data_IF_349970219158
#
_entry.id   IF_349970219158
#
_cell.length_a   1.000
_cell.length_b   1.000
_cell.length_c   1.000
_cell.angle_alpha   90.00
_cell.angle_beta   90.00
_cell.angle_gamma   90.00
#
_symmetry.space_group_name_H-M   'P 1'
#
loop_
_entity.id
_entity.type
_entity.pdbx_description
1 polymer ?
#
# COMPACT_ATOMS: atom_id res chain seq x y z
N UNK A 1 -8.48 -24.14 -50.52
CA UNK A 1 -8.03 -23.78 -49.19
C UNK A 1 -6.31 -22.83 -49.61
N UNK A 2 -6.68 -21.75 -48.89
CA UNK A 2 -5.39 -21.02 -49.65
C UNK A 2 -4.75 -20.47 -48.10
N UNK A 3 -3.66 -21.05 -47.88
CA UNK A 3 -2.98 -20.30 -46.18
C UNK A 3 -2.31 -19.42 -47.83
N UNK A 4 -2.51 -17.93 -47.02
CA UNK A 4 -1.96 -16.92 -47.36
C UNK A 4 -1.20 -16.45 -45.96
N UNK A 5 0.80 -17.54 -46.19
CA UNK A 5 1.82 -17.03 -45.24
C UNK A 5 2.15 -15.27 -45.27
N UNK A 6 1.70 -14.79 -44.72
CA UNK A 6 2.34 -12.97 -44.72
C UNK A 6 3.87 -13.18 -44.11
N UNK A 7 4.72 -12.46 -44.47
CA UNK A 7 5.52 -11.95 -43.62
C UNK A 7 5.86 -11.34 -43.29
N UNK A 8 5.30 -11.17 -41.64
CA UNK A 8 5.51 -11.03 -40.66
C UNK A 8 7.39 -10.06 -40.66
N UNK A 9 7.54 -8.89 -40.82
CA UNK A 9 8.69 -8.11 -40.91
C UNK A 9 8.56 -7.52 -39.88
N UNK A 10 9.21 -8.15 -38.63
CA UNK A 10 9.49 -8.41 -37.37
C UNK A 10 10.30 -6.61 -36.34
N UNK A 11 10.40 -6.13 -37.64
CA UNK A 11 11.79 -5.05 -37.05
C UNK A 11 11.62 -3.23 -36.89
N UNK A 12 10.12 -3.00 -37.17
CA UNK A 12 10.67 -1.62 -37.02
C UNK A 12 8.96 -0.74 -35.56
N UNK A 13 8.14 -1.44 -35.19
CA UNK A 13 7.05 -0.89 -34.71
C UNK A 13 7.11 -1.09 -33.07
N UNK A 14 7.79 -1.50 -32.78
CA UNK A 14 8.24 -1.76 -31.12
C UNK A 14 9.19 -0.86 -30.57
N UNK A 15 9.70 0.11 -31.16
CA UNK A 15 10.79 1.01 -30.42
C UNK A 15 9.99 1.86 -29.54
N UNK A 16 8.97 2.66 -29.54
CA UNK A 16 8.59 3.84 -28.64
C UNK A 16 7.66 2.83 -27.55
N UNK A 17 6.95 2.08 -27.56
CA UNK A 17 6.18 1.22 -26.60
C UNK A 17 7.49 1.03 -25.55
N UNK A 18 8.47 -0.16 -25.51
CA UNK A 18 9.78 -0.54 -25.37
C UNK A 18 9.99 0.44 -24.61
N UNK A 19 10.82 2.05 -25.04
CA UNK A 19 10.99 3.18 -23.82
C UNK A 19 10.32 3.02 -23.15
N UNK A 20 8.72 3.65 -23.62
CA UNK A 20 7.66 4.06 -22.29
C UNK A 20 8.42 2.37 -21.41
N UNK A 21 8.28 1.36 -21.87
CA UNK A 21 8.18 0.01 -20.75
C UNK A 21 9.49 0.01 -19.64
N UNK A 22 10.60 0.26 -20.40
CA UNK A 22 11.86 0.13 -19.76
C UNK A 22 11.88 1.87 -19.09
N UNK A 23 11.42 3.16 -19.30
CA UNK A 23 11.54 4.35 -18.50
C UNK A 23 10.22 3.75 -17.35
N UNK A 24 9.47 2.75 -17.18
CA UNK A 24 8.88 2.46 -16.11
C UNK A 24 9.35 1.66 -15.43
N UNK A 25 9.78 0.41 -15.83
CA UNK A 25 11.00 -0.60 -15.06
C UNK A 25 11.56 0.35 -14.09
N UNK A 26 12.31 1.57 -15.12
CA UNK A 26 13.43 2.21 -13.78
C UNK A 26 13.26 2.94 -13.02
N UNK A 27 11.47 3.42 -12.85
CA UNK A 27 11.19 4.13 -11.97
C UNK A 27 11.30 3.30 -10.52
N UNK A 28 11.97 3.95 -9.64
CA UNK A 28 12.17 3.53 -8.04
C UNK A 28 10.52 3.05 -7.85
N UNK A 29 10.34 2.02 -7.56
CA UNK A 29 8.58 2.15 -7.07
C UNK A 29 8.79 2.80 -5.72
N UNK A 30 8.53 3.57 -5.46
CA UNK A 30 8.41 4.60 -4.11
C UNK A 30 7.74 3.59 -2.58
N UNK A 31 8.76 2.92 -2.12
CA UNK A 31 8.16 1.98 -1.18
C UNK A 31 6.84 2.99 -0.32
N UNK A 32 5.62 3.05 -0.60
CA UNK A 32 4.33 3.19 0.09
C UNK A 32 4.48 2.66 1.37
N UNK A 33 5.09 3.18 2.40
CA UNK A 33 5.20 1.98 3.83
C UNK A 33 3.77 1.73 4.34
N UNK A 34 2.52 1.17 3.72
CA UNK A 34 1.27 1.10 4.85
C UNK A 34 1.57 -0.02 5.85
N UNK A 35 1.63 1.06 6.98
CA UNK A 35 1.93 -0.03 8.43
C UNK A 35 -0.02 -0.20 8.34
N UNK A 36 -0.17 -1.53 9.04
CA UNK A 36 -1.29 -1.74 9.44
C UNK A 36 -1.85 -1.03 10.95
N UNK A 37 -2.68 -0.35 10.81
CA UNK A 37 -3.20 1.00 11.56
C UNK A 37 -4.18 -0.16 12.58
N UNK A 38 -4.22 -0.01 13.98
CA UNK A 38 -5.08 -0.28 14.74
C UNK A 38 -6.44 0.56 14.68
N UNK A 39 -7.86 0.53 14.56
CA UNK A 39 -8.92 0.95 14.91
C UNK A 39 -9.60 0.97 16.32
N UNK A 40 -10.13 2.36 16.36
CA UNK A 40 -11.20 1.75 18.37
C UNK A 40 -12.36 1.70 17.70
N UNK A 41 -12.79 1.89 16.68
CA UNK A 41 -14.63 1.38 16.49
C UNK A 41 -14.74 0.31 16.61
N UNK A 42 -13.74 -0.78 16.92
CA UNK A 42 -14.79 -1.83 17.13
C UNK A 42 -14.77 -1.97 18.85
N UNK A 43 -14.66 -1.68 19.86
CA UNK A 43 -14.06 -1.33 20.63
C UNK A 43 -15.07 0.14 21.08
N UNK A 44 -15.76 0.67 20.37
CA UNK A 44 -16.73 1.93 20.75
C UNK A 44 -17.65 2.15 21.57
N UNK A 45 -18.41 0.44 21.59
CA UNK A 45 -19.77 0.58 22.12
C UNK A 45 -19.32 -0.01 23.81
N UNK A 46 -17.90 -0.45 23.87
CA UNK A 46 -17.89 -0.69 25.00
C UNK A 46 -17.10 0.50 26.02
N UNK A 47 -16.60 1.60 25.80
CA UNK A 47 -16.07 2.64 26.43
C UNK A 47 -14.64 2.58 26.62
N UNK A 48 -13.87 1.57 26.32
CA UNK A 48 -12.50 1.11 26.33
C UNK A 48 -11.31 1.75 25.14
N UNK A 49 -11.76 2.27 24.30
CA UNK A 49 -11.36 2.63 23.31
C UNK A 49 -10.12 2.77 23.39
N UNK A 50 -9.70 3.92 24.18
CA UNK A 50 -8.31 4.42 24.59
C UNK A 50 -7.63 3.49 25.34
N UNK A 51 -7.85 2.52 25.85
CA UNK A 51 -7.46 1.67 27.00
C UNK A 51 -6.98 1.02 25.94
N UNK A 52 -7.82 0.35 25.27
CA UNK A 52 -6.95 -0.86 23.91
C UNK A 52 -5.99 -0.22 22.99
N UNK A 53 -6.32 1.07 22.65
CA UNK A 53 -5.61 1.85 21.93
C UNK A 53 -3.86 1.86 22.81
N UNK A 54 -3.90 2.43 23.67
CA UNK A 54 -2.42 2.14 24.78
C UNK A 54 -2.22 0.76 25.08
N UNK A 55 -2.73 -0.34 25.69
CA UNK A 55 -2.68 -1.69 25.09
C UNK A 55 -1.88 -1.89 23.90
N UNK A 56 -2.36 -1.56 23.13
CA UNK A 56 -1.79 -2.20 21.72
C UNK A 56 -0.63 -1.34 21.60
N UNK A 57 -0.44 0.08 21.61
CA UNK A 57 1.38 0.84 21.90
C UNK A 57 1.93 0.44 23.01
N UNK A 58 1.79 -0.47 23.98
CA UNK A 58 2.50 -0.68 24.90
C UNK A 58 3.10 -1.93 24.54
N UNK A 59 2.37 -2.88 23.98
CA UNK A 59 2.91 -4.31 23.10
C UNK A 59 3.65 -4.02 21.96
N UNK A 60 3.51 -2.65 21.61
CA UNK A 60 4.95 -2.32 20.58
C UNK A 60 5.59 -1.74 21.43
N UNK A 61 6.03 -1.43 22.43
CA UNK A 61 7.37 -0.79 23.26
C UNK A 61 7.34 0.52 23.35
N UNK A 62 6.08 1.47 23.45
CA UNK A 62 5.86 2.86 22.86
C UNK A 62 5.49 3.34 24.12
N UNK A 63 5.35 4.19 24.47
CA UNK A 63 5.09 4.94 25.91
C UNK A 63 3.24 5.21 25.83
N UNK A 64 2.38 4.26 24.80
CA UNK A 64 1.10 4.38 24.90
C UNK A 64 0.87 5.04 23.59
N UNK A 65 -0.74 5.02 23.56
CA UNK A 65 -1.60 5.72 22.76
C UNK A 65 -3.12 6.24 22.77
N UNK A 66 -3.43 7.21 22.47
CA UNK A 66 -5.10 7.81 22.36
C UNK A 66 -5.78 6.92 20.95
N UNK A 67 -6.91 7.21 20.88
CA UNK A 67 -7.50 7.21 19.84
C UNK A 67 -8.28 8.71 19.10
N UNK A 68 -7.88 9.18 18.00
CA UNK A 68 -8.21 10.38 17.76
C UNK A 68 -9.49 10.54 17.08
N UNK A 69 -10.31 11.55 16.81
CA UNK A 69 -12.09 11.63 16.37
C UNK A 69 -12.25 11.09 15.57
N UNK A 70 -11.06 10.45 14.08
CA UNK A 70 -11.65 9.53 13.13
C UNK A 70 -11.49 7.98 13.60
N UNK A 71 -11.00 7.35 14.54
CA UNK A 71 -11.35 5.93 15.56
C UNK A 71 -9.67 5.30 15.00
N UNK A 72 -9.05 6.46 14.87
CA UNK A 72 -7.40 5.70 14.47
C UNK A 72 -6.92 5.63 15.92
N UNK A 73 -6.13 4.74 15.77
CA UNK A 73 -4.79 4.75 17.08
C UNK A 73 -3.59 5.11 16.64
N UNK A 74 -3.46 6.56 17.98
CA UNK A 74 -2.14 7.18 17.55
C UNK A 74 -1.14 6.99 18.81
N UNK A 75 -0.36 5.96 18.40
CA UNK A 75 0.87 5.90 19.50
C UNK A 75 1.86 6.86 19.83
N UNK A 76 2.20 7.52 20.92
CA UNK A 76 3.19 8.36 21.45
C UNK A 76 4.30 6.75 21.27
N UNK A 77 5.87 8.14 21.11
CA UNK A 77 6.47 7.36 21.51
C UNK A 77 6.75 7.37 22.91
#
# INVERSE_FOLDING_TARGET
AVAFAYPYNDQDELGPLYELQKSLELAPAEEHHRERRFTCDFLSGLGVNHSACAAHCYAKLKGGGACNSKGVCVCRK
#
